data_IF_635834299687
#
_entry.id   IF_635834299687
#
_cell.length_a   1.000
_cell.length_b   1.000
_cell.length_c   1.000
_cell.angle_alpha   90.00
_cell.angle_beta   90.00
_cell.angle_gamma   90.00
#
_symmetry.space_group_name_H-M   'P 1'
#
loop_
_entity.id
_entity.type
_entity.pdbx_description
1 polymer ?
#
# COMPACT_ATOMS: atom_id res chain seq x y z
N UNK A 1 -3.74 16.44 7.61
CA UNK A 1 -3.73 15.53 5.98
C UNK A 1 -3.04 13.89 6.89
N UNK A 2 -4.06 12.99 7.07
CA UNK A 2 -3.53 12.04 7.73
C UNK A 2 -2.95 11.03 6.62
N UNK A 3 -1.75 10.35 6.27
CA UNK A 3 -1.66 9.10 5.59
C UNK A 3 -2.65 7.73 5.56
N UNK A 4 -2.80 6.95 4.53
CA UNK A 4 -2.92 6.13 4.35
C UNK A 4 -2.39 4.70 5.19
N UNK A 5 -3.22 4.18 6.02
CA UNK A 5 -2.55 3.22 6.51
C UNK A 5 -1.74 1.89 5.77
N UNK A 6 -1.67 1.81 4.75
CA UNK A 6 -1.33 0.74 3.25
C UNK A 6 -0.56 1.48 3.15
N UNK A 7 -0.11 2.85 2.69
CA UNK A 7 1.21 3.45 2.54
C UNK A 7 2.27 3.42 3.50
N UNK A 8 1.47 3.38 4.62
CA UNK A 8 2.56 3.52 5.63
C UNK A 8 3.40 1.99 5.95
N UNK A 9 2.48 0.74 5.66
CA UNK A 9 2.90 -0.38 5.45
C UNK A 9 4.12 -0.64 4.34
N UNK A 10 3.93 -0.13 3.20
CA UNK A 10 5.11 -0.49 2.04
C UNK A 10 6.02 0.76 2.52
N UNK A 11 6.40 1.60 3.14
CA UNK A 11 7.14 2.81 3.41
C UNK A 11 7.82 1.53 4.66
N UNK A 12 7.51 1.07 5.92
CA UNK A 12 7.87 0.22 6.80
C UNK A 12 8.64 -1.05 6.18
N UNK A 13 7.99 -1.73 5.25
CA UNK A 13 8.91 -2.48 4.52
C UNK A 13 9.97 -2.14 4.17
N UNK A 14 9.95 -0.70 3.20
CA UNK A 14 11.11 -0.11 2.69
C UNK A 14 12.23 0.33 3.81
N UNK A 15 11.92 0.55 4.44
CA UNK A 15 12.85 0.84 5.87
C UNK A 15 13.03 -0.07 6.56
N UNK A 16 12.49 -1.39 6.55
CA UNK A 16 12.85 -2.62 7.00
C UNK A 16 13.85 -3.34 6.12
N UNK A 17 13.92 -2.97 5.40
CA UNK A 17 15.21 -3.16 3.91
C UNK A 17 16.08 -2.53 3.37
N UNK A 18 16.32 -0.81 4.15
CA UNK A 18 17.21 -0.02 4.19
C UNK A 18 16.75 0.40 2.61
N UNK A 19 16.03 0.70 2.02
CA UNK A 19 15.45 1.28 0.95
C UNK A 19 14.88 2.94 0.80
N UNK A 20 15.54 3.53 0.36
CA UNK A 20 14.60 4.96 0.24
C UNK A 20 13.37 5.40 -0.30
N UNK A 21 13.00 5.76 0.29
CA UNK A 21 11.09 6.51 -0.19
C UNK A 21 11.22 7.56 0.10
N UNK A 22 9.97 8.36 -0.34
CA UNK A 22 9.72 9.50 -0.60
C UNK A 22 8.27 10.03 -0.19
N UNK A 23 8.04 11.52 0.67
CA UNK A 23 6.49 11.87 1.03
C UNK A 23 5.63 12.03 0.14
N UNK A 24 5.74 11.12 -0.78
CA UNK A 24 4.83 11.32 -2.34
C UNK A 24 3.89 10.05 -2.40
N UNK A 25 2.38 10.48 -2.71
CA UNK A 25 1.58 9.58 -2.75
C UNK A 25 1.86 8.37 -3.77
N UNK A 26 2.18 8.80 -4.82
CA UNK A 26 2.06 8.14 -6.26
C UNK A 26 3.88 7.34 -6.15
N UNK A 27 4.45 7.77 -5.27
CA UNK A 27 5.85 7.65 -5.38
C UNK A 27 5.94 6.08 -4.39
N UNK A 28 5.14 6.30 -3.41
CA UNK A 28 4.70 5.32 -2.33
C UNK A 28 4.25 4.30 -3.18
N UNK A 29 3.01 3.91 -3.98
CA UNK A 29 2.68 3.60 -4.93
C UNK A 29 3.78 2.88 -5.60
N UNK A 30 4.40 3.04 -6.51
CA UNK A 30 5.70 3.06 -7.67
C UNK A 30 6.95 2.56 -6.72
N UNK A 31 6.99 2.68 -5.20
CA UNK A 31 7.86 1.98 -4.20
C UNK A 31 6.85 0.31 -4.24
N UNK A 32 5.74 0.31 -4.27
CA UNK A 32 5.07 -0.69 -3.91
C UNK A 32 5.54 -1.57 -4.90
N UNK A 33 5.24 -1.57 -6.39
CA UNK A 33 5.69 -1.88 -7.06
C UNK A 33 7.02 -2.90 -7.41
N UNK A 34 7.86 -1.63 -6.88
CA UNK A 34 9.55 -1.84 -6.91
C UNK A 34 9.97 -3.14 -5.51
N UNK A 35 8.87 -2.91 -4.75
CA UNK A 35 8.84 -4.26 -3.51
C UNK A 35 8.73 -5.66 -4.32
N UNK A 36 7.54 -5.83 -4.98
CA UNK A 36 7.39 -6.49 -5.52
C UNK A 36 7.68 -7.22 -6.83
N UNK A 37 8.16 -6.64 -7.27
CA UNK A 37 9.09 -6.93 -8.68
C UNK A 37 11.01 -7.50 -7.86
N UNK A 38 11.30 -6.61 -7.02
CA UNK A 38 12.23 -7.47 -6.16
C UNK A 38 12.07 -8.65 -5.59
N UNK A 39 10.89 -9.41 -5.23
CA UNK A 39 10.52 -10.34 -5.00
C UNK A 39 10.61 -10.38 -3.08
N UNK A 40 10.35 -9.04 -2.38
CA UNK A 40 10.56 -8.23 -1.29
C UNK A 40 9.08 -8.71 -0.44
N UNK A 41 7.46 -8.61 -1.38
CA UNK A 41 6.47 -8.41 -1.18
C UNK A 41 6.12 -9.70 -2.52
N UNK A 42 5.45 -10.20 -2.60
CA UNK A 42 4.50 -11.06 -3.16
C UNK A 42 3.57 -10.44 -3.82
N UNK A 43 2.65 -9.74 -2.68
CA UNK A 43 1.70 -9.01 -3.27
C UNK A 43 1.96 -8.11 -4.01
N UNK A 44 1.74 -7.73 -5.25
CA UNK A 44 1.72 -6.49 -6.15
C UNK A 44 0.27 -5.52 -5.96
N UNK A 45 0.70 -4.45 -4.92
CA UNK A 45 -0.39 -3.60 -4.66
C UNK A 45 -0.34 -1.89 -4.98
N UNK A 46 0.69 -2.01 -6.48
CA UNK A 46 0.62 -0.86 -7.26
C UNK A 46 -0.17 -0.19 -7.58
N UNK A 47 -1.25 -0.61 -8.17
CA UNK A 47 -2.33 -0.37 -8.68
C UNK A 47 -3.44 -0.25 -7.84
N UNK A 48 -3.45 -0.58 -6.35
CA UNK A 48 -4.40 -0.60 -5.55
C UNK A 48 -4.11 0.62 -4.61
N UNK A 49 -2.87 1.30 -4.73
CA UNK A 49 -2.30 2.11 -3.95
C UNK A 49 -2.90 3.20 -4.81
N UNK A 50 -2.80 3.45 -5.75
CA UNK A 50 -3.25 4.25 -6.90
C UNK A 50 -4.62 4.46 -6.51
N UNK A 51 -5.34 3.40 -6.97
CA UNK A 51 -7.29 3.50 -7.03
C UNK A 51 -7.15 3.99 -5.31
N UNK A 52 -6.69 3.93 -4.33
CA UNK A 52 -7.03 4.08 -3.27
C UNK A 52 -6.75 5.18 -2.86
N UNK A 53 -5.74 5.94 -3.48
CA UNK A 53 -5.31 7.30 -3.16
C UNK A 53 -6.21 8.36 -4.08
N UNK A 54 -6.77 7.62 -5.47
CA UNK A 54 -7.61 8.79 -6.19
C UNK A 54 -9.24 8.44 -5.54
N UNK A 55 -9.63 7.39 -4.78
CA UNK A 55 -11.07 7.41 -4.42
C UNK A 55 -11.03 8.39 -2.94
N UNK A 56 -10.11 8.20 -2.25
CA UNK A 56 -9.47 9.41 -1.39
C UNK A 56 -9.87 10.35 -1.54
N UNK A 57 -9.31 11.03 -2.69
CA UNK A 57 -9.84 12.65 -3.29
C UNK A 57 -10.99 12.67 -3.45
N UNK A 58 -11.29 11.62 -4.01
CA UNK A 58 -13.05 11.66 -4.75
C UNK A 58 -13.94 11.70 -3.37
N UNK A 59 -13.77 11.11 -2.43
CA UNK A 59 -14.46 11.14 -1.41
C UNK A 59 -14.02 12.22 -0.41
N UNK A 60 -13.02 12.59 -0.56
CA UNK A 60 -12.40 14.25 0.31
C UNK A 60 -12.94 15.19 -0.32
N UNK A 61 -13.41 15.34 -1.37
CA UNK A 61 -13.65 15.94 -2.64
C UNK A 61 -15.14 16.26 -2.91
N UNK A 62 -16.17 15.26 -2.17
CA UNK A 62 -17.57 15.21 -1.85
C UNK A 62 -18.01 14.51 -3.12
N UNK A 63 -17.40 14.42 -4.08
CA UNK A 63 -17.92 13.63 -5.44
C UNK A 63 -17.51 12.48 -5.86
N UNK A 64 -17.94 11.12 -4.43
CA UNK A 64 -17.65 10.10 -4.68
C UNK A 64 -17.86 9.16 -6.69
N UNK A 65 -17.57 9.59 -7.32
CA UNK A 65 -17.44 9.05 -8.63
C UNK A 65 -18.13 7.69 -8.69
N UNK A 66 -19.06 7.73 -10.08
CA UNK A 66 -19.35 5.90 -10.06
C UNK A 66 -18.58 4.67 -10.07
N UNK A 67 -17.14 5.16 -10.14
CA UNK A 67 -16.56 3.98 -9.68
C UNK A 67 -16.59 3.39 -8.93
N UNK A 68 -16.67 3.92 -7.58
CA UNK A 68 -16.58 3.20 -6.32
C UNK A 68 -17.74 2.52 -6.23
N UNK A 69 -18.88 2.81 -6.98
CA UNK A 69 -19.64 1.89 -6.71
C UNK A 69 -19.91 0.18 -7.20
N UNK A 70 -19.09 0.53 -8.44
CA UNK A 70 -18.23 -0.46 -9.64
C UNK A 70 -17.52 -1.47 -8.95
N UNK A 71 -16.43 -0.84 -7.70
CA UNK A 71 -15.70 -1.30 -7.23
C UNK A 71 -16.13 -2.78 -6.38
N UNK A 72 -15.44 -3.85 -6.17
CA UNK A 72 -15.47 -4.95 -5.60
C UNK A 72 -14.75 -4.66 -3.88
N UNK A 73 -15.51 -4.08 -3.13
CA UNK A 73 -15.15 -3.37 -1.48
C UNK A 73 -14.10 -4.61 -1.56
N UNK A 74 -15.50 -5.92 -1.05
CA UNK A 74 -15.01 -6.70 -0.55
C UNK A 74 -13.43 -7.75 -0.47
N UNK A 75 -13.17 -7.63 -1.97
CA UNK A 75 -12.24 -8.17 -2.69
C UNK A 75 -11.23 -7.34 -2.52
N UNK A 76 -11.35 -5.98 -2.74
CA UNK A 76 -10.06 -4.91 -2.04
C UNK A 76 -9.35 -5.60 -0.74
N UNK A 77 -10.33 -5.38 0.00
CA UNK A 77 -10.64 -5.64 2.01
C UNK A 77 -9.61 -6.56 1.65
N UNK A 78 -10.00 -7.61 1.16
CA UNK A 78 -9.12 -9.13 1.25
C UNK A 78 -8.01 -8.55 1.02
N UNK A 79 -7.44 -8.43 0.03
CA UNK A 79 -6.13 -8.16 -0.68
C UNK A 79 -5.26 -7.77 -0.50
N UNK A 80 -5.73 -6.57 0.84
CA UNK A 80 -5.28 -5.07 1.48
C UNK A 80 -4.78 -5.99 3.01
N UNK A 81 -6.02 -6.89 3.84
CA UNK A 81 -5.36 -7.84 4.42
C UNK A 81 -4.30 -8.70 4.62
N UNK A 82 -4.32 -9.38 3.53
CA UNK A 82 -3.14 -10.13 2.84
C UNK A 82 -1.69 -9.65 2.67
N UNK A 83 -1.86 -8.27 2.37
CA UNK A 83 -1.11 -7.72 1.90
C UNK A 83 -0.40 -7.19 3.50
N UNK A 84 -1.00 -6.98 4.56
CA UNK A 84 -0.67 -6.08 6.03
C UNK A 84 -0.12 -7.62 6.37
N UNK A 85 -0.81 -8.84 6.25
CA UNK A 85 -0.25 -9.69 7.08
C UNK A 85 1.50 -10.41 6.22
N UNK A 86 1.34 -10.23 4.73
CA UNK A 86 3.11 -10.23 4.51
C UNK A 86 3.89 -9.49 4.60
N UNK A 87 3.36 -8.01 5.39
CA UNK A 87 4.03 -6.78 5.70
C UNK A 87 4.68 -7.12 6.86
N UNK A 88 3.89 -7.19 7.66
CA UNK A 88 3.86 -8.03 9.33
C UNK A 88 5.21 -8.70 9.27
N UNK A 89 4.97 -10.06 8.19
CA UNK A 89 6.33 -11.37 8.58
C UNK A 89 7.40 -10.55 7.92
N UNK A 90 7.16 -9.74 7.07
CA UNK A 90 8.51 -8.83 6.54
C UNK A 90 9.51 -8.29 7.61
N UNK A 91 8.52 -7.66 8.01
CA UNK A 91 8.92 -6.45 9.21
C UNK A 91 9.88 -7.65 10.34
N UNK A 92 9.17 -7.93 11.17
CA UNK A 92 9.29 -8.62 12.02
C UNK A 92 10.50 -10.06 12.02
N UNK A 93 10.67 -10.19 10.69
CA UNK A 93 11.72 -11.00 10.28
C UNK A 93 13.34 -10.33 10.66
N UNK A 94 13.03 -8.57 10.40
CA UNK A 94 14.33 -7.88 10.38
C UNK A 94 14.58 -7.97 12.22
N UNK A 95 13.37 -7.73 12.97
CA UNK A 95 13.17 -7.51 14.29
C UNK A 95 14.01 -8.63 15.18
N UNK A 96 13.68 -9.76 14.31
CA UNK A 96 14.23 -11.18 15.36
C UNK A 96 15.25 -11.74 14.88
N UNK A 97 16.25 -10.44 14.18
CA UNK A 97 17.35 -10.45 13.80
C UNK A 97 18.86 -9.33 14.52
N UNK A 98 18.07 -8.57 15.29
CA UNK A 98 18.84 -7.52 16.04
C UNK A 98 18.86 -8.32 17.78
#
# INVERSE_FOLDING_TARGET
MTEAPNENAVVAVAEAKGLKWEKIHAKKAQLAGQLARKKILSTNVEDRLVQLNDLRKDVAYGEPGPELQEMDLEHMAAELEEFLAEVERVVAAVEGKK
#
